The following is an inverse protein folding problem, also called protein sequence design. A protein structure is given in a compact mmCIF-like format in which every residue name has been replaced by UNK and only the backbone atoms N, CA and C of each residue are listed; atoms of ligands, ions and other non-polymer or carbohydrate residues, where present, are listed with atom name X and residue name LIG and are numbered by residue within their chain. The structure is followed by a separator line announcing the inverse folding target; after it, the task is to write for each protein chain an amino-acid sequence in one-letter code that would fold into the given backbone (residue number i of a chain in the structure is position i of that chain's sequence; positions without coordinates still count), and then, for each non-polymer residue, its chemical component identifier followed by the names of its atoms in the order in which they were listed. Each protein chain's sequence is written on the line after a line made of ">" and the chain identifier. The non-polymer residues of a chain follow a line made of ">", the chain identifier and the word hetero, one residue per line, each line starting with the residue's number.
data_IF_146295009716
#
_entry.id   IF_146295009716
#
_cell.length_a   1.000
_cell.length_b   1.000
_cell.length_c   1.000
_cell.angle_alpha   90.00
_cell.angle_beta   90.00
_cell.angle_gamma   90.00
#
_symmetry.space_group_name_H-M   'P 1'
#
loop_
_entity.id
_entity.type
_entity.pdbx_description
1 polymer ?
#
# COMPACT_ATOMS: atom_id res chain seq x y z
N UNK A 1 -29.42 26.98 -21.07
CA UNK A 1 -28.68 26.34 -19.55
C UNK A 1 -27.59 25.07 -20.30
N UNK A 2 -26.99 24.56 -21.74
CA UNK A 2 -26.60 23.53 -21.68
C UNK A 2 -25.10 24.14 -21.80
N UNK A 3 -25.02 25.23 -22.58
CA UNK A 3 -23.62 25.80 -22.66
C UNK A 3 -22.66 26.13 -21.40
N UNK A 4 -23.50 26.13 -19.80
CA UNK A 4 -22.52 26.66 -19.10
C UNK A 4 -22.67 25.31 -18.21
N UNK A 5 -23.36 24.40 -18.37
CA UNK A 5 -22.55 22.98 -17.72
C UNK A 5 -21.45 22.97 -18.79
N UNK A 6 -20.70 22.91 -20.64
CA UNK A 6 -19.53 22.53 -20.99
C UNK A 6 -18.55 23.47 -21.04
N UNK A 7 -19.15 24.47 -20.29
CA UNK A 7 -18.04 25.43 -19.92
C UNK A 7 -17.27 24.95 -18.34
N UNK A 8 -17.94 24.49 -17.61
CA UNK A 8 -18.09 24.16 -15.99
C UNK A 8 -17.11 22.99 -16.67
N UNK A 9 -17.75 21.52 -17.02
CA UNK A 9 -17.01 20.75 -17.88
C UNK A 9 -15.30 21.28 -18.43
N UNK A 10 -14.87 21.86 -19.16
CA UNK A 10 -14.02 22.28 -19.85
C UNK A 10 -13.42 22.87 -18.77
N UNK A 11 -13.31 23.82 -17.96
CA UNK A 11 -12.51 24.44 -16.79
C UNK A 11 -12.05 23.19 -16.01
N UNK A 12 -13.26 21.59 -15.19
CA UNK A 12 -12.67 21.13 -14.40
C UNK A 12 -11.16 20.22 -15.45
N UNK A 13 -11.49 20.01 -16.66
CA UNK A 13 -10.55 18.98 -17.36
C UNK A 13 -9.43 19.82 -17.49
N UNK A 14 -9.12 20.92 -17.99
CA UNK A 14 -7.99 21.80 -18.11
C UNK A 14 -7.24 21.98 -16.87
N UNK A 15 -8.01 22.12 -15.70
CA UNK A 15 -7.42 21.94 -14.41
C UNK A 15 -7.03 20.93 -14.00
N UNK A 16 -7.50 19.57 -14.50
CA UNK A 16 -6.92 18.41 -14.25
C UNK A 16 -5.50 17.94 -14.97
N UNK A 17 -5.73 18.70 -16.13
CA UNK A 17 -4.77 18.42 -17.28
C UNK A 17 -3.49 19.10 -17.17
N UNK A 18 -4.04 20.54 -16.53
CA UNK A 18 -3.28 21.66 -15.44
C UNK A 18 -2.46 21.45 -14.63
N UNK A 19 -2.81 20.64 -13.68
CA UNK A 19 -2.44 19.66 -12.29
C UNK A 19 -1.38 19.10 -12.38
N UNK A 20 -2.24 18.28 -13.48
CA UNK A 20 -1.28 16.40 -14.29
C UNK A 20 0.10 17.07 -14.80
N UNK A 21 0.00 18.06 -15.74
CA UNK A 21 0.95 18.59 -16.67
C UNK A 21 1.94 19.46 -15.74
N UNK A 22 1.82 19.74 -14.47
CA UNK A 22 2.70 20.28 -13.15
C UNK A 22 3.06 20.02 -12.43
N UNK A 23 2.96 18.37 -12.87
CA UNK A 23 3.60 17.60 -11.35
C UNK A 23 4.83 17.60 -11.64
N UNK A 24 5.77 18.37 -10.73
CA UNK A 24 7.25 18.25 -11.27
C UNK A 24 7.85 16.73 -11.11
N UNK A 25 8.17 16.19 -12.65
CA UNK A 25 9.00 14.86 -12.41
C UNK A 25 10.12 14.59 -11.76
N UNK A 26 10.04 14.15 -10.75
CA UNK A 26 11.59 14.06 -9.63
C UNK A 26 12.53 13.70 -11.06
N UNK A 27 13.51 14.94 -10.94
CA UNK A 27 14.55 15.20 -11.63
C UNK A 27 16.10 14.66 -11.28
N UNK A 28 16.00 14.27 -10.23
CA UNK A 28 17.14 14.03 -8.82
C UNK A 28 17.02 13.05 -8.25
N UNK A 29 17.93 12.21 -8.73
CA UNK A 29 17.70 10.36 -8.17
C UNK A 29 19.57 10.43 -7.58
N UNK A 30 18.73 9.75 -6.20
CA UNK A 30 20.71 9.00 -5.68
C UNK A 30 21.00 8.36 -6.55
N UNK A 31 22.00 8.31 -6.93
CA UNK A 31 23.04 6.74 -7.41
C UNK A 31 22.60 5.96 -7.17
N UNK A 32 22.29 4.77 -8.01
CA UNK A 32 21.71 3.53 -7.36
C UNK A 32 23.07 2.99 -6.98
N UNK A 33 24.11 3.06 -7.06
CA UNK A 33 25.07 2.09 -6.40
C UNK A 33 25.08 2.59 -4.82
N UNK A 34 24.67 3.49 -4.18
CA UNK A 34 24.30 4.43 -2.83
C UNK A 34 23.05 4.53 -2.39
N UNK A 35 22.49 4.74 -3.34
CA UNK A 35 21.31 4.37 -2.88
C UNK A 35 20.44 3.69 -1.84
N UNK A 36 20.00 3.91 -1.08
CA UNK A 36 19.30 3.05 0.57
C UNK A 36 17.80 3.03 0.42
N UNK A 37 17.46 1.59 -0.13
CA UNK A 37 16.13 1.46 -0.41
C UNK A 37 15.06 0.32 0.49
N UNK A 38 14.51 0.91 0.99
CA UNK A 38 13.55 -0.24 1.74
C UNK A 38 11.98 -0.64 1.40
N UNK A 39 11.83 -1.55 1.14
CA UNK A 39 10.60 -2.62 0.41
C UNK A 39 9.70 -3.10 1.44
N UNK A 40 8.56 -2.38 1.66
CA UNK A 40 8.09 -3.00 2.65
C UNK A 40 6.40 -4.02 1.85
N UNK A 41 6.28 -5.16 2.46
CA UNK A 41 5.57 -5.73 1.52
C UNK A 41 6.06 -6.58 0.92
N UNK A 42 7.49 -7.35 0.90
CA UNK A 42 7.88 -8.23 -0.11
C UNK A 42 8.37 -9.61 -0.09
N UNK A 43 7.13 -10.00 1.04
CA UNK A 43 7.26 -11.30 1.37
C UNK A 43 6.71 -12.82 0.28
N UNK A 44 5.98 -11.76 -0.70
CA UNK A 44 5.63 -12.54 -1.72
C UNK A 44 6.32 -13.09 -3.01
N UNK A 45 6.91 -14.57 -3.65
CA UNK A 45 8.04 -14.39 -4.24
C UNK A 45 7.52 -13.55 -5.94
N UNK A 46 6.83 -14.20 -5.96
CA UNK A 46 6.00 -13.10 -7.31
C UNK A 46 4.75 -12.12 -7.34
N UNK A 47 5.57 -11.55 -6.41
CA UNK A 47 4.58 -10.00 -5.42
C UNK A 47 5.42 -8.87 -6.20
N UNK A 48 4.64 -7.83 -6.13
CA UNK A 48 5.34 -6.61 -6.57
C UNK A 48 6.79 -5.85 -5.75
N UNK A 49 6.80 -6.10 -4.56
CA UNK A 49 7.36 -5.94 -3.33
C UNK A 49 8.73 -7.24 -3.93
N UNK A 50 8.89 -8.07 -4.51
CA UNK A 50 10.02 -8.94 -5.17
C UNK A 50 10.33 -8.02 -6.13
N UNK A 51 9.12 -7.90 -6.77
CA UNK A 51 10.26 -7.23 -8.30
C UNK A 51 10.18 -6.32 -8.45
N UNK A 52 10.01 -5.12 -7.50
CA UNK A 52 10.95 -3.85 -7.18
C UNK A 52 12.48 -4.48 -6.93
N UNK A 53 12.37 -5.39 -6.06
CA UNK A 53 13.78 -5.48 -5.70
C UNK A 53 14.95 -6.11 -6.66
N UNK A 54 13.90 -7.20 -7.13
CA UNK A 54 15.14 -7.72 -8.98
C UNK A 54 15.31 -6.08 -9.42
N UNK A 55 14.32 -5.42 -9.84
CA UNK A 55 14.55 -3.89 -10.72
C UNK A 55 16.01 -3.33 -10.21
N UNK A 56 15.71 -3.24 -8.40
CA UNK A 56 16.79 -2.08 -8.08
C UNK A 56 17.56 -3.14 -7.79
N UNK A 57 18.31 -4.34 -7.77
CA UNK A 57 19.47 -5.69 -7.94
C UNK A 57 20.08 -5.23 -9.20
N UNK A 58 19.20 -5.29 -10.19
CA UNK A 58 19.67 -5.31 -11.92
C UNK A 58 19.73 -3.32 -12.37
N UNK A 59 19.44 -3.09 -11.29
CA UNK A 59 20.22 -1.02 -11.83
C UNK A 59 21.42 -1.26 -10.64
N UNK A 60 22.02 -2.20 -10.17
CA UNK A 60 23.49 -2.25 -9.89
C UNK A 60 22.85 -1.45 -7.62
N UNK A 61 22.21 -1.57 -7.22
CA UNK A 61 21.44 -0.90 -5.56
C UNK A 61 22.34 -2.28 -4.98
N UNK A 62 22.97 -1.66 -3.51
CA UNK A 62 23.47 -2.35 -3.11
C UNK A 62 23.14 -2.22 -1.40
N UNK A 63 22.15 -1.10 -1.28
CA UNK A 63 21.77 -0.96 0.29
C UNK A 63 19.87 -0.88 0.10
N UNK A 64 19.75 -2.31 -0.19
CA UNK A 64 18.15 -2.71 -0.14
C UNK A 64 18.05 -3.48 1.54
N UNK A 65 17.12 -2.83 2.31
CA UNK A 65 16.23 -3.79 3.04
C UNK A 65 14.70 -4.62 2.18
N UNK A 66 14.45 -5.84 2.56
CA UNK A 66 12.99 -6.11 2.05
C UNK A 66 12.22 -6.28 3.79
N UNK A 67 11.14 -6.19 3.74
CA UNK A 67 10.12 -6.47 4.96
C UNK A 67 8.82 -6.53 4.69
N UNK A 68 8.25 -7.86 5.42
CA UNK A 68 7.40 -8.06 5.69
C UNK A 68 6.70 -9.04 6.98
N UNK A 69 5.89 -9.74 7.22
CA UNK A 69 5.43 -10.20 8.89
C UNK A 69 5.91 -12.04 8.75
N UNK A 70 6.77 -12.61 7.23
CA UNK A 70 7.12 -13.78 7.17
C UNK A 70 8.29 -14.07 7.16
N UNK A 71 9.02 -13.49 8.17
CA UNK A 71 10.83 -13.47 7.89
C UNK A 71 11.34 -15.04 6.65
N UNK A 72 10.84 -16.51 6.76
CA UNK A 72 11.27 -17.34 5.86
C UNK A 72 10.90 -16.99 4.46
N UNK A 73 9.51 -16.53 4.56
CA UNK A 73 9.49 -15.95 2.86
C UNK A 73 10.25 -14.80 2.38
N UNK A 74 10.59 -13.88 2.97
CA UNK A 74 11.66 -12.78 2.65
C UNK A 74 13.22 -13.46 2.06
N UNK A 75 13.43 -14.93 3.27
CA UNK A 75 14.69 -15.24 3.36
C UNK A 75 14.79 -16.22 1.54
N UNK A 76 13.69 -16.34 1.52
CA UNK A 76 13.09 -17.55 0.48
C UNK A 76 13.39 -16.53 -0.84
N UNK A 77 12.66 -15.36 -0.87
CA UNK A 77 12.98 -14.16 -1.48
C UNK A 77 14.44 -13.44 -2.21
N UNK A 78 14.95 -13.26 -0.78
CA UNK A 78 16.64 -12.83 -0.66
C UNK A 78 17.34 -14.19 -1.31
N UNK A 79 17.02 -15.53 -1.59
CA UNK A 79 17.97 -16.53 -2.17
C UNK A 79 18.08 -16.28 -3.28
N UNK A 80 17.09 -15.69 -3.99
CA UNK A 80 16.92 -15.50 -5.53
C UNK A 80 18.34 -14.45 -6.14
N UNK A 81 18.71 -13.92 -5.00
CA UNK A 81 19.87 -12.62 -5.30
C UNK A 81 20.78 -13.05 -4.65
N UNK A 82 21.85 -14.22 -4.96
CA UNK A 82 23.02 -14.66 -4.53
C UNK A 82 23.76 -13.14 -5.16
N UNK A 83 24.85 -13.07 -4.35
CA UNK A 83 25.74 -11.77 -4.98
C UNK A 83 25.40 -10.32 -4.51
N UNK A 84 24.15 -9.97 -4.12
CA UNK A 84 23.65 -8.58 -3.36
C UNK A 84 23.40 -9.51 -2.17
N UNK A 85 24.16 -8.54 -1.46
CA UNK A 85 23.61 -8.14 -0.01
C UNK A 85 22.38 -7.34 0.44
N UNK A 86 21.44 -8.29 0.51
CA UNK A 86 19.58 -8.05 0.76
C UNK A 86 19.39 -8.06 2.29
N UNK A 87 19.56 -7.28 3.38
CA UNK A 87 18.86 -7.35 4.54
C UNK A 87 17.43 -7.71 4.39
N UNK A 88 17.31 -8.59 5.35
CA UNK A 88 15.62 -9.28 5.65
C UNK A 88 14.86 -8.55 6.84
N UNK A 89 14.36 -7.85 7.45
CA UNK A 89 13.68 -7.98 8.55
C UNK A 89 12.13 -8.44 8.94
N UNK A 90 11.77 -8.88 9.49
CA UNK A 90 10.86 -9.40 10.30
C UNK A 90 9.75 -8.12 10.76
N UNK A 91 8.21 -7.60 10.60
CA UNK A 91 7.81 -7.32 11.30
C UNK A 91 6.56 -6.43 10.88
N UNK A 92 5.51 -6.69 11.70
CA UNK A 92 4.38 -6.09 11.47
C UNK A 92 3.83 -4.70 11.67
N UNK A 93 3.82 -4.17 10.35
CA UNK A 93 3.70 -2.57 9.80
C UNK A 93 2.36 -1.96 10.82
N UNK A 94 2.00 -2.53 11.19
CA UNK A 94 0.31 -1.92 12.14
C UNK A 94 0.45 -1.86 13.51
N UNK A 95 2.02 -2.16 14.05
CA UNK A 95 2.32 -2.52 15.49
C UNK A 95 3.60 -1.45 15.72
N UNK A 96 3.28 -0.37 16.54
CA UNK A 96 4.67 0.42 16.59
C UNK A 96 5.89 0.51 17.18
N UNK A 97 5.90 -0.85 17.98
CA UNK A 97 6.78 -1.13 18.86
C UNK A 97 7.82 -1.74 17.23
N UNK A 98 7.18 -2.70 16.93
CA UNK A 98 7.54 -3.18 15.63
C UNK A 98 8.37 -2.23 14.11
N UNK A 99 7.17 -0.76 14.30
CA UNK A 99 8.17 -0.54 13.18
C UNK A 99 9.31 0.32 13.91
N UNK A 100 9.32 0.44 15.06
CA UNK A 100 10.43 1.43 15.74
C UNK A 100 11.61 0.45 15.56
N UNK A 101 11.36 -0.43 15.78
CA UNK A 101 12.17 -1.68 15.62
C UNK A 101 13.30 -1.70 14.16
N UNK A 102 11.83 -1.57 13.43
CA UNK A 102 12.05 -1.54 11.98
C UNK A 102 13.45 -0.63 11.45
N UNK A 103 12.83 0.89 12.00
CA UNK A 103 13.73 2.31 12.26
C UNK A 103 14.98 2.18 12.41
N UNK A 104 14.88 1.58 13.54
CA UNK A 104 16.63 1.00 14.42
C UNK A 104 17.53 0.09 13.49
N UNK A 105 16.54 -0.98 12.96
CA UNK A 105 17.28 -1.73 11.93
C UNK A 105 17.64 -0.83 10.66
N UNK A 106 17.31 -0.29 10.19
CA UNK A 106 17.68 0.32 9.01
C UNK A 106 18.50 1.41 9.08
N UNK A 107 18.50 2.49 10.27
CA UNK A 107 19.72 2.90 10.75
C UNK A 107 21.10 2.14 10.95
N UNK A 108 20.65 0.68 11.54
CA UNK A 108 22.03 0.12 11.82
C UNK A 108 22.62 -0.51 10.69
N UNK A 109 21.67 -0.77 9.77
CA UNK A 109 22.64 -1.80 8.22
C UNK A 109 22.92 -1.03 7.40
N UNK A 110 22.01 0.17 7.27
CA UNK A 110 21.83 1.40 5.64
C UNK A 110 22.61 2.80 6.66
N UNK A 111 22.61 3.39 7.77
CA UNK A 111 22.77 4.34 8.17
C UNK A 111 21.76 5.48 7.49
N UNK A 112 20.65 4.77 7.03
CA UNK A 112 19.84 6.23 6.58
C UNK A 112 18.89 5.43 5.44
N UNK A 113 18.21 6.58 5.22
CA UNK A 113 16.76 5.69 3.99
C UNK A 113 16.54 6.78 3.06
N UNK A 114 16.55 6.67 1.69
CA UNK A 114 16.32 7.19 0.42
C UNK A 114 15.27 6.94 -0.12
N UNK A 115 15.46 6.18 -0.26
CA UNK A 115 13.27 5.96 -0.98
C UNK A 115 12.88 4.76 -0.19
N UNK A 116 11.48 4.87 0.13
CA UNK A 116 10.62 4.15 1.05
C UNK A 116 9.65 3.83 -0.31
N UNK A 117 9.51 2.36 -0.53
CA UNK A 117 8.37 1.60 -0.65
C UNK A 117 7.93 1.04 0.13
N UNK A 118 6.13 1.35 -0.37
CA UNK A 118 5.11 0.71 1.08
C UNK A 118 4.44 0.12 -0.29
N UNK A 119 4.29 -1.51 -0.44
CA UNK A 119 3.78 -2.21 -1.23
C UNK A 119 2.70 -2.90 -0.40
N UNK A 120 3.13 -2.95 0.83
CA UNK A 120 1.85 -4.14 1.60
C UNK A 120 0.45 -3.18 1.46
N UNK A 121 -0.39 -4.11 1.91
CA UNK A 121 -1.83 -3.48 1.68
C UNK A 121 -3.17 -4.97 1.88
N UNK A 122 -4.30 -4.49 2.60
CA UNK A 122 -4.92 -5.80 2.74
C UNK A 122 -6.12 -5.47 1.54
N UNK A 123 -6.91 -6.14 1.17
CA UNK A 123 -7.95 -6.55 -0.34
C UNK A 123 -9.08 -6.54 0.65
N UNK A 124 -10.61 -6.35 0.06
CA UNK A 124 -11.53 -6.96 0.56
C UNK A 124 -12.37 -6.93 -1.22
N UNK A 125 -12.93 -8.44 -1.66
CA UNK A 125 -13.57 -8.61 -2.58
C UNK A 125 -14.71 -8.83 -2.18
N UNK A 126 -15.43 -8.81 -1.30
CA UNK A 126 -16.89 -8.99 -1.41
C UNK A 126 -17.65 -7.37 -1.36
N UNK A 127 -19.01 -7.35 -1.81
CA UNK A 127 -19.74 -6.70 -1.86
C UNK A 127 -19.42 -6.52 -0.65
N UNK A 128 -20.77 -5.19 0.31
CA UNK A 128 -21.10 -5.28 2.07
C UNK A 128 -21.44 -5.92 2.76
N UNK A 129 -23.23 -6.28 1.44
CA UNK A 129 -23.62 -7.22 1.58
C UNK A 129 -23.43 -8.96 1.91
N UNK A 130 -22.64 -8.86 0.61
CA UNK A 130 -22.02 -10.33 0.98
C UNK A 130 -20.87 -10.54 1.76
N UNK A 131 -20.00 -9.73 2.48
CA UNK A 131 -19.76 -9.80 3.84
C UNK A 131 -20.31 -10.43 4.82
N UNK A 132 -21.61 -9.39 4.89
CA UNK A 132 -22.68 -9.91 5.78
C UNK A 132 -23.59 -10.93 5.53
N UNK A 133 -23.25 -11.74 4.85
CA UNK A 133 -24.06 -13.21 4.26
C UNK A 133 -25.38 -12.73 3.81
N UNK A 134 -25.87 -11.49 3.57
CA UNK A 134 -26.93 -11.12 2.85
C UNK A 134 -27.25 -11.05 1.36
N UNK A 135 -27.71 -12.25 0.53
CA UNK A 135 -28.23 -12.06 -0.08
C UNK A 135 -30.04 -12.14 -0.93
N UNK A 136 -30.16 -10.81 -0.93
CA UNK A 136 -31.98 -10.66 -1.04
C UNK A 136 -32.27 -11.15 -1.97
N UNK A 137 -31.22 -11.22 -3.14
CA UNK A 137 -31.85 -11.89 -4.76
C UNK A 137 -31.74 -13.24 -4.88
N UNK A 138 -31.02 -13.97 -4.33
CA UNK A 138 -29.83 -15.64 -4.40
C UNK A 138 -30.68 -16.49 -3.71
N UNK A 139 -31.52 -17.07 -4.52
CA UNK A 139 -31.84 -18.80 -4.15
C UNK A 139 -30.46 -19.80 -4.72
N UNK A 140 -29.65 -20.11 -3.69
CA UNK A 140 -28.45 -20.83 -3.70
C UNK A 140 -28.60 -21.99 -4.52
N UNK A 141 -28.54 -21.99 -5.85
CA UNK A 141 -29.22 -22.95 -6.61
C UNK A 141 -28.67 -24.60 -6.95
N UNK A 142 -27.47 -24.52 -5.50
CA UNK A 142 -26.99 -25.90 -5.16
C UNK A 142 -27.43 -26.45 -3.88
N UNK A 143 -27.93 -25.14 -3.24
CA UNK A 143 -28.51 -25.94 -1.85
C UNK A 143 -30.11 -25.61 -1.65
N UNK A 144 -31.15 -24.38 -2.81
CA UNK A 144 -32.17 -24.61 -2.19
C UNK A 144 -32.00 -23.56 -1.24
N UNK A 145 -31.48 -23.44 -0.15
CA UNK A 145 -31.45 -22.54 0.68
C UNK A 145 -31.58 -21.09 0.19
N UNK A 146 -32.66 -20.08 0.57
CA UNK A 146 -33.03 -18.97 0.59
C UNK A 146 -31.60 -18.20 1.21
N UNK A 147 -31.13 -17.19 0.28
CA UNK A 147 -30.14 -16.74 0.72
C UNK A 147 -30.73 -15.58 2.57
N UNK A 148 -29.69 -15.29 3.35
CA UNK A 148 -30.72 -13.90 4.55
C UNK A 148 -31.18 -13.01 3.87
N UNK A 149 -32.26 -12.66 4.07
CA UNK A 149 -32.78 -11.52 3.85
C UNK A 149 -32.38 -10.31 4.66
N UNK A 150 -31.77 -10.24 5.75
CA UNK A 150 -31.53 -9.52 6.49
C UNK A 150 -29.99 -10.02 7.26
N UNK A 151 -28.92 -9.00 7.67
CA UNK A 151 -28.05 -9.29 8.30
C UNK A 151 -27.98 -9.93 9.76
N UNK A 152 -27.69 -10.97 10.04
CA UNK A 152 -27.74 -11.66 11.54
C UNK A 152 -26.31 -10.41 12.18
N UNK A 153 -25.86 -10.51 13.32
CA UNK A 153 -25.25 -10.37 13.79
C UNK A 153 -23.72 -10.64 13.81
N UNK A 154 -23.75 -12.11 13.51
CA UNK A 154 -22.38 -12.31 12.63
C UNK A 154 -22.08 -11.94 11.69
N UNK A 155 -22.82 -11.59 10.96
CA UNK A 155 -22.70 -10.87 9.66
C UNK A 155 -22.48 -9.32 9.82
N UNK A 156 -22.57 -8.55 10.47
CA UNK A 156 -22.55 -7.15 11.13
C UNK A 156 -21.38 -7.62 12.11
N UNK A 157 -20.69 -8.35 12.26
CA UNK A 157 -19.34 -8.59 13.13
C UNK A 157 -18.09 -8.79 12.07
N UNK A 158 -18.87 -9.76 10.96
CA UNK A 158 -18.40 -9.91 9.70
C UNK A 158 -17.48 -8.36 9.12
N UNK A 159 -18.52 -7.42 8.90
CA UNK A 159 -18.33 -6.40 8.50
C UNK A 159 -17.45 -5.46 9.53
N UNK A 160 -17.09 -5.56 10.67
CA UNK A 160 -16.70 -4.67 11.65
C UNK A 160 -15.09 -5.27 11.08
N UNK A 161 -14.94 -6.71 11.37
CA UNK A 161 -13.54 -7.07 11.25
C UNK A 161 -13.41 -6.60 10.18
N UNK A 162 -14.13 -6.98 8.71
CA UNK A 162 -13.20 -6.87 7.90
C UNK A 162 -13.07 -5.08 7.41
N UNK A 163 -13.80 -4.41 8.26
CA UNK A 163 -13.13 -2.91 8.58
C UNK A 163 -12.15 -2.56 8.67
N UNK A 164 -11.99 -2.85 9.69
CA UNK A 164 -10.77 -3.32 11.39
C UNK A 164 -10.25 -3.93 10.33
N UNK A 165 -9.96 -4.53 9.75
CA UNK A 165 -8.04 -5.41 8.59
C UNK A 165 -7.79 -4.65 7.56
N UNK A 166 -9.22 -3.94 6.64
CA UNK A 166 -8.55 -3.17 6.01
C UNK A 166 -7.84 -1.61 6.25
N UNK A 167 -8.55 -0.83 7.60
CA UNK A 167 -8.04 0.35 7.98
C UNK A 167 -6.56 -0.15 8.63
N UNK A 168 -6.58 -0.83 9.76
CA UNK A 168 -5.20 -1.40 10.02
C UNK A 168 -4.36 -1.43 8.71
N UNK A 169 -4.49 -2.57 7.71
CA UNK A 169 -3.51 -2.52 6.48
C UNK A 169 -3.48 -1.26 6.17
N UNK A 170 -4.28 -0.54 5.26
CA UNK A 170 -4.20 0.49 4.22
C UNK A 170 -4.25 1.70 5.14
N UNK A 171 -4.56 2.29 6.15
CA UNK A 171 -4.54 3.47 6.71
C UNK A 171 -3.67 3.64 7.89
N UNK A 172 -3.87 2.63 9.09
CA UNK A 172 -2.88 2.64 10.47
C UNK A 172 -1.53 2.31 10.46
N UNK A 173 -1.24 1.68 9.28
CA UNK A 173 0.27 0.77 9.20
C UNK A 173 1.00 1.80 8.31
N UNK A 174 0.18 2.28 7.19
CA UNK A 174 1.27 3.21 5.95
C UNK A 174 1.49 4.63 7.18
N UNK A 175 0.11 5.05 7.97
CA UNK A 175 0.57 6.33 8.98
C UNK A 175 1.32 6.32 10.12
N UNK A 176 1.85 4.98 10.26
CA UNK A 176 2.52 4.45 11.60
C UNK A 176 4.64 4.54 11.09
N UNK A 177 4.27 4.15 9.71
CA UNK A 177 5.43 3.85 8.87
C UNK A 177 5.96 5.67 8.80
N UNK A 178 5.25 6.10 8.17
CA UNK A 178 5.41 7.69 7.17
C UNK A 178 5.93 8.47 9.25
N UNK A 179 5.40 7.92 9.51
CA UNK A 179 5.38 8.61 11.02
C UNK A 179 6.70 8.59 11.97
N UNK A 180 7.44 7.57 11.73
CA UNK A 180 8.29 6.65 12.31
C UNK A 180 9.45 7.06 11.03
N UNK A 181 9.85 7.06 9.73
CA UNK A 181 10.81 6.95 8.66
C UNK A 181 10.71 8.38 7.92
N UNK A 182 9.64 8.77 7.90
CA UNK A 182 10.22 10.58 6.98
C UNK A 182 11.01 11.03 7.44
N UNK A 183 11.02 11.40 8.99
CA UNK A 183 12.27 12.69 10.15
C UNK A 183 13.37 11.65 9.54
N UNK A 184 13.63 10.32 9.57
CA UNK A 184 14.96 9.94 9.50
C UNK A 184 15.30 10.12 7.90
N UNK A 185 14.12 9.92 7.30
CA UNK A 185 14.82 10.30 6.00
C UNK A 185 15.38 11.85 5.49
N UNK A 186 14.42 12.63 6.06
CA UNK A 186 14.50 14.18 6.20
C UNK A 186 16.11 14.56 6.50
N UNK A 187 16.27 13.41 7.42
CA UNK A 187 17.89 13.69 8.11
C UNK A 187 19.18 13.40 6.90
N UNK A 188 18.69 11.99 6.85
CA UNK A 188 19.62 11.36 5.97
C UNK A 188 19.68 11.17 4.58
N UNK A 189 19.04 11.77 4.11
CA UNK A 189 18.60 11.46 2.76
C UNK A 189 18.92 13.19 2.01
N UNK A 190 19.68 13.39 1.18
CA UNK A 190 19.64 14.70 0.21
C UNK A 190 17.63 14.91 -0.76
N UNK A 191 17.85 13.50 -1.05
CA UNK A 191 16.37 13.27 -1.88
C UNK A 191 15.79 12.16 -1.56
N UNK A 192 14.69 12.71 -0.66
CA UNK A 192 14.26 11.53 0.06
C UNK A 192 13.17 10.96 -0.88
N UNK A 193 12.34 9.75 -1.25
CA UNK A 193 11.28 9.60 -2.17
C UNK A 193 10.53 8.65 -1.04
N UNK A 194 8.96 8.27 -1.19
CA UNK A 194 8.38 7.93 -0.34
C UNK A 194 7.28 7.28 -1.73
N UNK A 195 7.32 6.05 -1.86
CA UNK A 195 6.16 5.85 -2.94
C UNK A 195 5.41 4.39 -2.22
N UNK A 196 4.01 4.89 -3.15
CA UNK A 196 3.04 3.99 -2.51
C UNK A 196 2.41 3.02 -3.32
N UNK A 197 1.73 1.97 -3.20
CA UNK A 197 1.14 1.46 -4.27
C UNK A 197 -0.65 2.17 -3.78
N UNK A 198 -1.26 3.09 -4.54
CA UNK A 198 -2.45 2.96 -4.85
C UNK A 198 -3.15 1.68 -5.13
N UNK A 199 -4.62 2.13 -5.54
CA UNK A 199 -5.28 2.02 -6.45
C UNK A 199 -6.16 2.73 -7.23
N UNK A 200 -6.80 2.33 -8.21
CA UNK A 200 -7.70 3.03 -9.44
C UNK A 200 -9.45 2.82 -8.39
N UNK A 201 -9.47 1.80 -7.34
CA UNK A 201 -10.51 1.56 -6.52
C UNK A 201 -10.19 2.79 -5.42
N UNK A 202 -9.53 3.04 -5.30
CA UNK A 202 -9.30 4.44 -4.18
C UNK A 202 -9.65 5.61 -4.97
N UNK A 203 -10.14 5.57 -6.27
CA UNK A 203 -10.34 6.83 -6.68
C UNK A 203 -11.97 6.71 -7.78
N UNK A 204 -12.14 5.63 -7.82
CA UNK A 204 -13.27 5.09 -8.33
C UNK A 204 -14.16 4.32 -7.38
N UNK A 205 -15.50 4.43 -7.55
CA UNK A 205 -16.29 3.04 -6.43
C UNK A 205 -16.15 1.96 -7.09
N UNK A 206 -16.16 0.88 -6.60
CA UNK A 206 -16.10 -0.43 -7.12
C UNK A 206 -16.89 -1.44 -6.04
N UNK A 207 -18.82 -1.91 -6.79
CA UNK A 207 -19.66 -1.66 -5.91
C UNK A 207 -19.21 -3.05 -4.97
N UNK A 208 -18.51 -4.27 -5.39
CA UNK A 208 -17.82 -5.38 -4.99
C UNK A 208 -16.87 -5.22 -4.20
N UNK A 209 -16.49 -3.94 -3.96
CA UNK A 209 -14.99 -3.62 -2.89
C UNK A 209 -15.41 -2.86 -2.12
N UNK A 210 -16.44 -2.05 -1.59
CA UNK A 210 -16.58 -0.89 -0.76
C UNK A 210 -15.60 -0.27 0.28
N UNK A 211 -15.68 -1.82 0.95
CA UNK A 211 -14.32 -1.28 2.49
C UNK A 211 -13.07 -1.34 1.62
N UNK A 212 -12.67 -1.61 0.65
CA UNK A 212 -11.40 -1.82 -0.07
C UNK A 212 -10.90 -0.40 -0.42
N UNK A 213 -12.51 0.33 -1.06
CA UNK A 213 -12.28 1.25 -2.05
C UNK A 213 -12.15 2.48 -1.04
N UNK A 214 -13.06 2.21 0.33
CA UNK A 214 -13.01 3.50 1.16
C UNK A 214 -11.57 3.39 1.39
N UNK A 215 -10.92 2.33 2.03
CA UNK A 215 -9.65 2.31 2.83
C UNK A 215 -8.55 2.60 2.06
N UNK A 216 -9.01 2.43 0.83
CA UNK A 216 -7.78 2.75 -0.67
C UNK A 216 -7.89 4.40 -0.68
N UNK A 217 -8.92 5.14 -0.81
CA UNK A 217 -9.44 6.41 -0.55
C UNK A 217 -8.46 7.28 0.33
N UNK A 218 -8.76 6.43 1.54
CA UNK A 218 -8.27 6.61 3.02
C UNK A 218 -6.82 7.10 2.55
N UNK A 219 -5.58 6.17 1.83
CA UNK A 219 -4.49 6.02 2.03
C UNK A 219 -3.93 6.62 1.06
N UNK A 220 -4.77 7.43 -0.03
CA UNK A 220 -4.51 8.19 -1.07
C UNK A 220 -4.41 9.36 -0.86
N UNK A 221 -5.68 9.69 0.15
CA UNK A 221 -5.46 11.48 0.83
C UNK A 221 -4.05 11.19 2.02
N UNK A 222 -3.82 10.08 2.80
CA UNK A 222 -3.21 10.63 4.23
C UNK A 222 -1.86 10.99 3.50
N UNK A 223 -1.51 9.49 2.40
CA UNK A 223 0.32 9.74 1.43
C UNK A 223 0.11 11.37 1.03
N UNK A 224 -1.27 11.71 -0.05
CA UNK A 224 -1.02 13.42 -0.85
C UNK A 224 -0.83 14.28 0.34
N UNK A 225 -0.85 14.21 2.17
CA UNK A 225 -1.09 15.05 3.18
C UNK A 225 0.13 15.15 3.59
N UNK A 226 1.13 14.13 3.79
CA UNK A 226 2.55 14.23 4.41
C UNK A 226 3.57 14.57 3.20
#
# INVERSE_FOLDING_TARGET
>A
MPRLAWTLVACVVLHVVWTYARRKKRTQYVDAGAERVLILGASTPDGLGAELLRQYVERGAKHIMIVGRREHALDDVRKRFPGVQVHVHAADLTCTQSVLALRDAVVRCMGGLDTLHMVFGATSILPILGVAGVDPCGVNAETEERGLTHATQDGLDRIGETVQRSCDANVKGPAIVLGALIPLMQTTSSRPAVVTIGSVAGLIPAPTRAVYCASKSAQHLLVRSV
#
